data_IF_924104796727
#
_entry.id   IF_924104796727
#
_cell.length_a   1.000
_cell.length_b   1.000
_cell.length_c   1.000
_cell.angle_alpha   90.00
_cell.angle_beta   90.00
_cell.angle_gamma   90.00
#
_symmetry.space_group_name_H-M   'P 1'
#
loop_
_entity.id
_entity.type
_entity.pdbx_description
1 polymer ?
#
# COMPACT_ATOMS: atom_id res chain seq x y z
N UNK A 1 -26.68 -3.48 -25.54
CA UNK A 1 -26.30 -4.13 -24.07
C UNK A 1 -25.75 -2.83 -23.24
N UNK A 2 -26.84 -2.09 -22.52
CA UNK A 2 -26.15 -1.35 -21.10
C UNK A 2 -25.34 -2.35 -19.61
N UNK A 3 -24.40 -1.88 -19.23
CA UNK A 3 -23.98 -2.42 -18.37
C UNK A 3 -25.41 -2.78 -17.06
N UNK A 4 -26.37 -2.02 -16.81
CA UNK A 4 -27.35 -2.47 -16.02
C UNK A 4 -27.71 -3.43 -16.66
N UNK A 5 -28.50 -4.10 -17.94
CA UNK A 5 -29.05 -5.14 -18.67
C UNK A 5 -28.49 -6.42 -17.97
N UNK A 6 -26.94 -6.34 -18.05
CA UNK A 6 -25.51 -7.40 -17.74
C UNK A 6 -25.82 -7.68 -16.47
N UNK A 7 -26.22 -7.02 -15.13
CA UNK A 7 -25.87 -7.09 -14.24
C UNK A 7 -26.20 -7.75 -13.24
N UNK A 8 -27.99 -7.97 -13.88
CA UNK A 8 -28.68 -8.96 -12.71
C UNK A 8 -28.04 -10.13 -13.31
N UNK A 9 -27.90 -11.12 -14.21
CA UNK A 9 -27.16 -12.11 -14.35
C UNK A 9 -26.10 -12.46 -14.11
N UNK A 10 -25.00 -11.58 -14.16
CA UNK A 10 -23.60 -11.61 -13.19
C UNK A 10 -24.15 -11.91 -11.73
N UNK A 11 -24.71 -10.64 -11.50
CA UNK A 11 -25.19 -10.41 -9.85
C UNK A 11 -25.61 -11.92 -9.43
N UNK A 12 -26.58 -12.77 -9.98
CA UNK A 12 -26.84 -14.06 -9.96
C UNK A 12 -26.17 -14.82 -9.80
N UNK A 13 -25.06 -14.86 -10.67
CA UNK A 13 -23.64 -16.16 -11.28
C UNK A 13 -23.14 -15.80 -10.24
N UNK A 14 -22.54 -15.06 -9.31
CA UNK A 14 -21.71 -14.65 -8.94
C UNK A 14 -21.98 -15.18 -7.28
N UNK A 15 -23.57 -14.99 -7.20
CA UNK A 15 -23.87 -15.25 -5.38
C UNK A 15 -24.11 -17.07 -5.66
N UNK A 16 -24.65 -17.15 -6.48
CA UNK A 16 -24.33 -19.16 -7.20
C UNK A 16 -23.30 -19.74 -6.88
N UNK A 17 -22.27 -18.90 -7.46
CA UNK A 17 -20.80 -19.64 -7.06
C UNK A 17 -20.01 -18.85 -6.16
N UNK A 18 -20.81 -18.20 -4.90
CA UNK A 18 -19.66 -17.42 -4.27
C UNK A 18 -18.60 -17.75 -3.26
N UNK A 19 -18.52 -18.94 -3.23
CA UNK A 19 -17.94 -19.98 -2.55
C UNK A 19 -16.28 -20.92 -3.51
N UNK A 20 -16.21 -20.85 -5.02
CA UNK A 20 -15.70 -20.72 -5.54
C UNK A 20 -14.85 -19.65 -6.70
N UNK A 21 -13.77 -19.21 -5.39
CA UNK A 21 -12.93 -18.15 -6.34
C UNK A 21 -12.48 -18.08 -7.77
N UNK A 22 -12.30 -19.24 -8.20
CA UNK A 22 -11.88 -19.31 -9.67
C UNK A 22 -13.44 -18.59 -10.55
N UNK A 23 -14.34 -18.68 -9.90
CA UNK A 23 -15.91 -18.26 -10.73
C UNK A 23 -15.88 -16.82 -10.37
N UNK A 24 -15.61 -16.57 -9.22
CA UNK A 24 -15.86 -15.06 -8.40
C UNK A 24 -14.53 -14.16 -9.21
N UNK A 25 -13.39 -14.44 -9.11
CA UNK A 25 -12.60 -13.75 -10.45
C UNK A 25 -13.06 -13.47 -11.64
N UNK A 26 -13.44 -14.78 -12.45
CA UNK A 26 -13.46 -14.33 -13.66
C UNK A 26 -15.31 -13.36 -13.35
N UNK A 27 -15.87 -13.44 -13.25
CA UNK A 27 -17.32 -12.83 -12.72
C UNK A 27 -16.62 -10.96 -12.11
N UNK A 28 -15.63 -11.16 -11.39
CA UNK A 28 -14.98 -9.94 -11.28
C UNK A 28 -14.26 -8.70 -12.14
N UNK A 29 -13.60 -10.04 -12.87
CA UNK A 29 -12.95 -9.69 -13.99
C UNK A 29 -13.88 -9.10 -14.98
N UNK A 30 -14.97 -9.61 -15.19
CA UNK A 30 -16.20 -9.10 -16.17
C UNK A 30 -16.43 -8.11 -15.60
N UNK A 31 -16.56 -7.04 -14.66
CA UNK A 31 -17.68 -6.20 -13.84
C UNK A 31 -16.15 -5.27 -14.17
N UNK A 32 -15.17 -5.39 -13.78
CA UNK A 32 -14.32 -4.34 -14.16
C UNK A 32 -14.10 -3.60 -15.78
N UNK A 33 -14.04 -4.89 -16.27
CA UNK A 33 -14.28 -4.46 -18.12
C UNK A 33 -15.58 -3.61 -18.23
N UNK A 34 -16.16 -3.74 -17.73
CA UNK A 34 -18.06 -3.30 -17.51
C UNK A 34 -17.69 -1.78 -17.00
N UNK A 35 -17.32 -1.67 -16.20
CA UNK A 35 -17.18 -0.06 -15.17
C UNK A 35 -16.13 0.47 -16.15
N UNK A 36 -15.25 -0.39 -16.43
CA UNK A 36 -13.92 0.67 -17.22
C UNK A 36 -14.43 1.25 -18.97
N UNK A 37 -14.91 0.68 -19.05
CA UNK A 37 -15.96 0.35 -20.62
C UNK A 37 -16.74 1.75 -20.15
N UNK A 38 -17.58 1.83 -19.14
CA UNK A 38 -18.66 3.13 -19.46
C UNK A 38 -18.34 4.00 -18.23
N UNK A 39 -17.47 4.27 -17.16
CA UNK A 39 -16.88 4.85 -16.56
C UNK A 39 -18.20 5.28 -15.63
N UNK A 40 -17.94 6.61 -14.89
CA UNK A 40 -19.21 7.64 -14.54
C UNK A 40 -20.54 7.54 -15.02
N UNK A 41 -20.69 6.91 -16.03
CA UNK A 41 -22.34 6.52 -16.82
C UNK A 41 -22.55 5.19 -16.04
N UNK A 42 -22.12 4.53 -15.51
CA UNK A 42 -22.14 3.40 -14.55
C UNK A 42 -22.62 3.09 -13.20
N UNK A 43 -22.75 4.76 -12.96
CA UNK A 43 -23.00 5.37 -11.31
C UNK A 43 -24.11 4.32 -10.43
N UNK A 44 -25.62 4.31 -11.59
CA UNK A 44 -26.56 3.59 -10.71
C UNK A 44 -26.15 1.80 -10.26
N UNK A 45 -24.88 1.62 -10.93
CA UNK A 45 -24.32 0.05 -10.58
C UNK A 45 -23.84 0.08 -9.15
N UNK A 46 -23.49 1.00 -8.93
CA UNK A 46 -22.17 1.44 -7.53
C UNK A 46 -23.58 0.77 -6.18
N UNK A 47 -23.95 1.05 -5.92
CA UNK A 47 -24.55 0.75 -4.77
C UNK A 47 -25.10 -0.87 -4.58
N UNK A 48 -25.60 -1.38 -5.83
CA UNK A 48 -26.19 -2.67 -5.51
C UNK A 48 -24.55 -3.47 -5.50
N UNK A 49 -24.14 -3.46 -6.34
CA UNK A 49 -22.56 -4.26 -6.37
C UNK A 49 -21.54 -3.84 -5.14
N UNK A 50 -21.66 -3.14 -5.06
CA UNK A 50 -21.21 -2.81 -3.44
C UNK A 50 -21.60 -3.32 -2.31
N UNK A 51 -22.79 -3.36 -2.31
CA UNK A 51 -23.84 -3.81 -0.95
C UNK A 51 -23.32 -5.26 -1.25
N UNK A 52 -23.21 -5.91 -2.85
CA UNK A 52 -23.07 -7.39 -2.89
C UNK A 52 -21.33 -7.52 -2.33
N UNK A 53 -20.55 -7.04 -2.89
CA UNK A 53 -19.33 -7.41 -2.84
C UNK A 53 -19.09 -7.23 -1.23
N UNK A 54 -19.63 -6.31 -0.41
CA UNK A 54 -19.02 -6.25 1.00
C UNK A 54 -20.09 -8.07 1.44
N UNK A 55 -21.15 -7.98 1.19
CA UNK A 55 -22.12 -9.31 1.51
C UNK A 55 -21.61 -10.36 1.84
N UNK A 56 -20.60 -10.64 0.26
CA UNK A 56 -19.85 -11.57 -0.05
C UNK A 56 -18.50 -11.73 0.72
N UNK A 57 -17.79 -10.75 0.32
CA UNK A 57 -16.32 -10.98 1.17
C UNK A 57 -16.65 -11.29 2.57
N UNK A 58 -17.77 -11.15 3.08
CA UNK A 58 -17.62 -11.23 4.97
C UNK A 58 -17.59 -13.00 5.02
N UNK A 59 -18.13 -13.41 4.29
CA UNK A 59 -17.89 -14.76 4.06
C UNK A 59 -16.97 -15.79 3.37
N UNK A 60 -16.43 -15.28 2.31
CA UNK A 60 -15.92 -15.78 1.15
C UNK A 60 -15.11 -14.63 1.31
N UNK A 61 -13.78 -14.23 1.58
CA UNK A 61 -12.35 -13.20 1.63
C UNK A 61 -11.88 -12.96 0.25
N UNK A 62 -12.48 -13.63 -0.79
CA UNK A 62 -11.78 -13.20 -2.00
C UNK A 62 -11.03 -11.97 -2.45
N UNK A 63 -9.87 -11.89 -2.75
CA UNK A 63 -9.21 -10.73 -2.74
C UNK A 63 -9.52 -9.71 -3.91
N UNK A 64 -10.27 -10.76 -5.13
CA UNK A 64 -10.35 -9.97 -6.22
C UNK A 64 -11.53 -8.85 -5.88
N UNK A 65 -12.41 -8.83 -4.67
CA UNK A 65 -13.35 -7.75 -4.48
C UNK A 65 -12.51 -6.47 -4.09
N UNK A 66 -11.43 -6.68 -3.47
CA UNK A 66 -10.80 -5.17 -3.14
C UNK A 66 -9.74 -5.05 -4.26
N UNK A 67 -9.33 -5.61 -5.55
CA UNK A 67 -9.47 -5.45 -6.98
C UNK A 67 -10.22 -4.47 -6.82
N UNK A 68 -11.45 -5.37 -7.40
CA UNK A 68 -12.51 -4.66 -7.86
C UNK A 68 -13.19 -3.21 -7.12
N UNK A 69 -12.81 -3.37 -5.66
CA UNK A 69 -13.08 -1.88 -5.22
C UNK A 69 -11.97 -0.99 -5.70
N UNK A 70 -10.79 -1.22 -5.64
CA UNK A 70 -9.79 0.01 -6.48
C UNK A 70 -10.34 0.20 -7.47
N UNK A 71 -10.91 -0.51 -8.85
CA UNK A 71 -11.98 -0.18 -10.16
C UNK A 71 -13.01 1.03 -9.47
N UNK A 72 -13.40 0.86 -8.82
CA UNK A 72 -14.67 1.66 -8.11
C UNK A 72 -14.20 2.65 -7.92
N UNK A 73 -13.24 3.02 -6.71
CA UNK A 73 -12.58 4.04 -6.25
C UNK A 73 -11.34 4.63 -7.29
N UNK A 74 -10.99 4.10 -8.25
CA UNK A 74 -10.37 4.58 -9.70
C UNK A 74 -11.08 5.43 -10.51
N UNK A 75 -12.57 5.39 -10.59
CA UNK A 75 -13.31 5.66 -11.69
C UNK A 75 -14.17 7.39 -10.73
N UNK A 76 -14.57 6.66 -9.27
CA UNK A 76 -15.67 7.06 -9.05
C UNK A 76 -14.75 8.13 -7.56
N UNK A 77 -13.76 7.89 -7.30
CA UNK A 77 -13.57 8.59 -6.15
C UNK A 77 -12.90 9.74 -6.20
N UNK A 78 -13.10 11.08 -7.30
CA UNK A 78 -12.89 11.94 -7.39
C UNK A 78 -14.39 13.05 -7.36
N UNK A 79 -15.29 12.15 -7.20
CA UNK A 79 -16.97 12.77 -6.77
C UNK A 79 -17.68 12.77 -6.01
N UNK A 80 -17.59 13.81 -5.10
CA UNK A 80 -17.84 14.23 -3.74
C UNK A 80 -18.82 13.12 -3.32
N UNK A 81 -19.98 12.98 -4.16
CA UNK A 81 -21.48 12.10 -3.74
C UNK A 81 -20.89 10.91 -3.99
N UNK A 82 -20.09 9.99 -4.42
CA UNK A 82 -19.54 8.88 -4.26
C UNK A 82 -18.57 8.69 -2.69
N UNK A 83 -17.45 9.54 -2.31
CA UNK A 83 -16.55 9.62 -1.48
C UNK A 83 -17.15 8.74 0.03
N UNK A 84 -17.58 9.14 0.13
CA UNK A 84 -18.40 8.51 1.91
C UNK A 84 -18.73 6.87 1.41
N UNK A 85 -19.39 6.70 0.57
CA UNK A 85 -19.84 5.23 0.37
C UNK A 85 -18.82 4.23 -0.31
N UNK A 86 -17.76 5.24 -0.97
CA UNK A 86 -16.46 4.19 -1.42
C UNK A 86 -15.84 4.13 0.59
N UNK A 87 -15.40 5.07 0.93
CA UNK A 87 -15.08 4.51 2.10
C UNK A 87 -15.68 3.73 3.25
N UNK A 88 -16.85 3.79 3.03
CA UNK A 88 -17.56 2.63 4.06
C UNK A 88 -17.67 1.14 3.36
N UNK A 89 -16.98 0.82 1.94
CA UNK A 89 -16.98 0.02 1.47
C UNK A 89 -15.50 -1.09 2.06
N UNK A 90 -14.82 0.65 1.56
CA UNK A 90 -13.06 0.37 2.32
C UNK A 90 -13.19 -0.11 3.45
N UNK A 91 -13.80 0.49 4.69
CA UNK A 91 -14.22 0.00 5.81
C UNK A 91 -14.32 -1.60 5.90
N UNK A 92 -15.81 -1.46 5.38
CA UNK A 92 -16.68 -2.64 5.38
C UNK A 92 -15.45 -4.09 4.88
N UNK A 93 -14.46 -3.72 3.62
CA UNK A 93 -13.97 -5.06 3.63
C UNK A 93 -12.52 -5.22 4.53
N UNK A 94 -11.82 -4.17 4.76
CA UNK A 94 -11.00 -3.69 5.65
C UNK A 94 -11.14 -4.95 6.83
N UNK A 95 -11.83 -5.24 7.37
CA UNK A 95 -12.66 -5.82 8.78
C UNK A 95 -11.80 -7.61 8.36
N UNK A 96 -12.93 -8.00 7.49
CA UNK A 96 -12.70 -9.43 7.27
C UNK A 96 -11.37 -9.16 6.81
N UNK A 97 -10.63 -8.44 6.07
CA UNK A 97 -9.41 -8.72 5.26
C UNK A 97 -7.79 -8.57 6.75
N UNK A 98 -8.01 -8.06 7.72
CA UNK A 98 -6.85 -7.96 8.69
C UNK A 98 -7.33 -8.95 9.61
N UNK A 99 -8.47 -9.80 9.95
CA UNK A 99 -8.68 -10.81 10.80
C UNK A 99 -7.72 -12.15 9.47
N UNK A 100 -8.01 -11.81 8.45
CA UNK A 100 -7.45 -13.03 7.66
C UNK A 100 -5.97 -13.22 7.82
N UNK A 101 -5.29 -11.55 7.39
CA UNK A 101 -3.88 -11.05 8.00
C UNK A 101 -3.34 -11.06 9.13
N UNK A 102 -3.97 -11.23 10.08
CA UNK A 102 -3.51 -11.17 11.75
C UNK A 102 -3.46 -12.46 12.10
N UNK A 103 -3.58 -13.92 11.01
CA UNK A 103 -3.30 -15.09 11.30
C UNK A 103 -2.19 -15.30 11.71
N UNK A 104 -1.87 -16.55 12.47
CA UNK A 104 0.17 -16.83 12.52
C UNK A 104 0.44 -17.09 10.69
N UNK A 105 1.51 -16.15 10.24
CA UNK A 105 1.37 -16.64 9.11
C UNK A 105 0.86 -15.62 8.18
N UNK A 106 -0.37 -14.56 8.45
CA UNK A 106 -1.08 -14.39 7.46
C UNK A 106 -0.59 -13.17 6.24
N UNK A 107 0.10 -12.90 6.59
CA UNK A 107 0.72 -11.90 4.96
C UNK A 107 1.43 -12.88 4.01
N UNK A 108 1.98 -13.92 4.72
CA UNK A 108 2.52 -14.91 3.45
C UNK A 108 1.87 -16.14 3.24
N UNK A 109 0.67 -16.02 4.09
CA UNK A 109 -0.29 -17.27 3.53
C UNK A 109 -1.70 -16.52 2.46
N UNK A 110 -1.82 -15.12 2.69
CA UNK A 110 -2.57 -14.35 1.83
C UNK A 110 -1.43 -13.59 0.82
N UNK A 111 -0.81 -13.61 0.01
CA UNK A 111 -0.16 -12.52 -0.78
C UNK A 111 -1.32 -11.63 -1.96
N UNK A 112 -1.88 -12.37 -2.39
CA UNK A 112 -2.91 -11.87 -3.12
C UNK A 112 -3.64 -10.51 -2.31
N UNK A 113 -4.32 -11.29 -1.41
CA UNK A 113 -4.81 -10.23 -0.29
C UNK A 113 -4.40 -8.94 0.14
N UNK A 114 -2.81 -9.18 0.17
CA UNK A 114 -1.66 -8.17 0.46
C UNK A 114 -1.76 -7.63 -0.71
N UNK A 115 -1.78 -7.76 -1.72
CA UNK A 115 -1.62 -6.96 -3.08
C UNK A 115 -2.91 -6.15 -3.31
N UNK A 116 -3.71 -6.77 -3.48
CA UNK A 116 -5.42 -6.20 -3.69
C UNK A 116 -5.66 -5.68 -2.65
N UNK A 117 -5.39 -5.53 -1.59
CA UNK A 117 -5.45 -4.27 -0.46
C UNK A 117 -4.72 -3.20 -0.57
N UNK A 118 -3.73 -3.76 -1.09
CA UNK A 118 -2.97 -2.06 -1.37
C UNK A 118 -3.03 -1.49 -2.54
N UNK A 119 -3.45 -2.09 -3.83
CA UNK A 119 -4.25 -1.64 -4.87
C UNK A 119 -5.33 -0.84 -4.71
N UNK A 120 -6.06 -1.54 -3.66
CA UNK A 120 -7.22 -0.67 -3.00
C UNK A 120 -6.68 0.94 -2.31
N UNK A 121 -6.04 0.54 -1.20
CA UNK A 121 -5.32 1.95 -0.82
C UNK A 121 -4.59 2.68 -1.37
N UNK A 122 -4.15 2.49 -2.11
CA UNK A 122 -3.21 3.08 -3.40
C UNK A 122 -3.91 3.57 -4.03
N UNK A 123 -5.17 3.53 -4.78
CA UNK A 123 -6.34 4.36 -5.35
C UNK A 123 -6.73 5.17 -4.58
N UNK A 124 -7.29 5.03 -3.22
CA UNK A 124 -7.50 5.97 -2.59
C UNK A 124 -7.12 6.97 -2.20
N UNK A 125 -5.46 6.77 -1.91
CA UNK A 125 -4.45 8.07 -1.13
C UNK A 125 -4.27 9.05 -3.04
N UNK A 126 -4.59 8.14 -4.07
CA UNK A 126 -4.85 9.08 -5.17
C UNK A 126 -5.98 10.00 -5.56
N UNK A 127 -6.75 9.33 -5.07
CA UNK A 127 -8.38 10.09 -5.99
C UNK A 127 -9.42 10.29 -4.56
N UNK A 128 -9.03 10.30 -3.53
CA UNK A 128 -9.31 11.39 -2.33
C UNK A 128 -8.78 11.28 -1.04
N UNK A 129 -7.29 12.05 -1.18
CA UNK A 129 -6.86 11.69 -0.33
C UNK A 129 -6.76 11.95 0.96
N UNK A 130 -7.15 13.27 1.00
CA UNK A 130 -7.98 13.63 2.71
C UNK A 130 -9.69 12.78 3.41
N UNK A 131 -9.87 12.13 2.38
CA UNK A 131 -10.79 11.51 2.54
C UNK A 131 -10.39 10.10 3.69
N UNK A 132 -9.40 9.49 2.44
CA UNK A 132 -8.63 8.81 3.52
C UNK A 132 -8.04 9.06 4.70
N UNK A 133 -7.31 9.95 4.74
CA UNK A 133 -6.11 10.03 5.59
C UNK A 133 -6.71 10.85 6.51
N UNK A 134 -8.17 11.15 6.88
CA UNK A 134 -9.19 11.65 7.83
C UNK A 134 -10.02 10.68 8.52
N UNK A 135 -9.56 9.51 8.03
CA UNK A 135 -10.81 8.31 8.65
C UNK A 135 -9.61 7.41 9.75
N UNK A 136 -10.39 6.52 10.08
CA UNK A 136 -9.56 5.90 11.45
C UNK A 136 -8.78 4.90 11.19
N UNK A 137 -9.66 4.49 9.63
CA UNK A 137 -9.11 2.72 9.07
C UNK A 137 -7.60 3.20 8.34
N UNK A 138 -7.10 4.51 8.33
CA UNK A 138 -5.59 4.74 8.15
C UNK A 138 -5.16 4.36 8.97
N UNK A 139 -4.80 4.66 10.01
CA UNK A 139 -3.96 3.80 11.16
C UNK A 139 -3.68 2.68 11.27
N UNK A 140 -4.88 1.51 10.66
CA UNK A 140 -4.70 0.24 10.40
C UNK A 140 -3.81 -0.27 9.23
N UNK A 141 -4.62 0.41 8.45
CA UNK A 141 -3.58 0.58 7.16
C UNK A 141 -2.25 0.62 7.03
N UNK A 142 -1.87 1.48 7.81
CA UNK A 142 -0.32 2.11 7.05
C UNK A 142 -0.07 0.94 8.45
N UNK A 143 -0.14 0.78 9.47
CA UNK A 143 0.14 -0.42 10.18
C UNK A 143 0.44 -2.07 9.84
N UNK A 144 -0.64 -2.07 8.81
CA UNK A 144 -0.39 -3.26 7.88
C UNK A 144 0.30 -3.23 6.73
N UNK A 145 0.95 -1.68 6.53
CA UNK A 145 1.65 -1.85 5.04
C UNK A 145 3.62 -1.76 5.69
N UNK A 146 3.12 -1.66 6.99
CA UNK A 146 5.04 -2.07 7.67
C UNK A 146 4.91 -2.71 8.04
N UNK A 147 3.97 -3.71 8.50
CA UNK A 147 4.39 -5.36 8.78
C UNK A 147 4.67 -6.04 7.42
N UNK A 148 3.86 -5.31 6.51
CA UNK A 148 3.75 -5.77 4.81
C UNK A 148 5.14 -5.84 4.17
N UNK A 149 5.65 -4.62 4.76
CA UNK A 149 7.13 -4.60 3.95
C UNK A 149 8.46 -5.71 4.03
N UNK A 150 8.60 -6.27 4.56
CA UNK A 150 9.38 -7.65 4.80
C UNK A 150 8.57 -8.44 3.95
N UNK A 151 7.08 -8.96 3.55
CA UNK A 151 7.14 -9.98 2.52
C UNK A 151 7.62 -10.19 1.41
N UNK A 152 8.48 -11.36 1.10
CA UNK A 152 9.07 -11.91 0.04
C UNK A 152 7.74 -12.68 -0.83
N UNK A 153 7.04 -11.87 -1.31
CA UNK A 153 6.64 -11.76 -2.71
C UNK A 153 5.95 -10.39 -3.56
N UNK A 154 6.55 -11.12 -4.94
CA UNK A 154 7.16 -9.68 -5.62
C UNK A 154 5.84 -8.76 -5.88
N UNK A 155 4.57 -9.07 -6.00
CA UNK A 155 3.38 -8.18 -6.24
C UNK A 155 2.60 -7.55 -4.98
N UNK A 156 2.71 -8.58 -4.54
CA UNK A 156 2.15 -7.96 -2.93
C UNK A 156 3.57 -6.73 -2.38
N UNK A 157 5.01 -7.06 -2.73
CA UNK A 157 5.77 -6.51 -2.15
C UNK A 157 5.70 -4.81 -3.38
N UNK A 158 5.78 -5.24 -4.37
CA UNK A 158 5.52 -3.92 -4.98
C UNK A 158 4.14 -3.35 -4.93
N UNK A 159 2.75 -3.54 -4.62
CA UNK A 159 1.82 -3.03 -4.10
C UNK A 159 1.96 -2.12 -2.57
N UNK A 160 2.83 -2.65 -1.79
CA UNK A 160 2.62 -1.91 -0.51
C UNK A 160 3.95 -1.26 -0.78
N UNK A 161 5.09 -1.23 -1.18
CA UNK A 161 5.93 0.08 -1.37
C UNK A 161 5.48 1.06 -2.10
N UNK A 162 4.64 0.55 -3.18
CA UNK A 162 3.58 2.07 -4.33
C UNK A 162 2.56 2.78 -3.07
N UNK A 163 2.11 2.18 -2.21
CA UNK A 163 1.16 2.34 -1.68
C UNK A 163 1.66 3.98 -0.58
N UNK A 164 2.78 2.88 -0.22
CA UNK A 164 3.53 3.37 1.16
C UNK A 164 4.33 5.33 0.57
N UNK A 165 4.66 4.80 -0.81
CA UNK A 165 5.44 5.98 -1.43
C UNK A 165 4.07 6.81 -1.79
N UNK A 166 2.92 6.47 -2.62
CA UNK A 166 2.05 7.55 -2.59
C UNK A 166 1.24 8.18 -1.88
N UNK A 167 1.74 7.80 -0.63
CA UNK A 167 1.23 7.68 0.76
C UNK A 167 2.00 9.20 1.32
N UNK A 168 2.98 9.10 0.83
CA UNK A 168 4.13 10.53 1.48
C UNK A 168 3.98 11.53 0.67
N UNK A 169 4.39 10.72 -1.00
CA UNK A 169 4.27 12.15 -1.61
C UNK A 169 3.08 12.48 -1.74
N UNK A 170 1.75 12.44 -0.83
CA UNK A 170 0.55 12.74 -1.01
C UNK A 170 0.67 14.15 -0.12
N UNK A 171 1.89 14.79 0.62
CA UNK A 171 2.31 15.55 1.57
C UNK A 171 3.19 16.85 0.86
N UNK A 172 3.55 16.17 -0.39
CA UNK A 172 4.88 16.95 -1.16
C UNK A 172 3.88 17.52 -2.59
N UNK A 173 3.12 16.69 -2.92
CA UNK A 173 2.25 16.70 -4.75
C UNK A 173 1.38 17.86 -4.50
N UNK A 174 1.68 18.59 -5.73
CA UNK A 174 0.18 19.55 -6.11
C UNK A 174 -0.26 20.90 -4.86
N UNK A 175 1.25 21.21 -4.82
CA UNK A 175 1.21 22.54 -3.56
C UNK A 175 0.63 23.19 -3.73
N UNK A 176 -0.03 23.61 -5.43
CA UNK A 176 -1.04 24.32 -5.63
C UNK A 176 -2.43 24.81 -5.25
N UNK A 177 -3.02 22.63 -4.88
CA UNK A 177 -4.51 23.02 -4.50
C UNK A 177 -4.66 23.52 -3.08
N UNK A 178 -5.97 23.78 -3.44
CA UNK A 178 -6.17 24.41 -2.02
C UNK A 178 -6.18 23.25 -0.65
N UNK A 179 -6.41 21.89 -0.91
CA UNK A 179 -6.44 21.16 0.33
C UNK A 179 -4.88 20.70 0.59
N UNK A 180 -3.39 21.38 0.29
CA UNK A 180 -2.67 21.26 -0.21
C UNK A 180 -1.69 20.96 1.64
N UNK A 181 -2.18 22.45 2.10
CA UNK A 181 -1.64 22.37 3.87
C UNK A 181 -2.64 21.29 4.70
N UNK A 182 -4.04 21.40 3.96
CA UNK A 182 -4.57 20.25 5.59
C UNK A 182 -3.91 18.84 4.76
N UNK A 183 -3.22 18.01 3.53
CA UNK A 183 -2.77 16.75 3.24
C UNK A 183 -1.58 16.99 3.92
N UNK A 184 -0.46 17.86 3.66
CA UNK A 184 0.98 17.97 4.33
C UNK A 184 1.04 17.75 5.82
N UNK A 185 -0.56 18.14 6.71
CA UNK A 185 -0.30 18.32 8.18
C UNK A 185 -1.32 16.69 8.35
N UNK A 186 -1.60 16.23 7.63
CA UNK A 186 -2.17 14.82 7.76
C UNK A 186 -0.84 13.89 7.45
N UNK A 187 -0.37 13.99 6.51
CA UNK A 187 1.04 13.19 6.60
C UNK A 187 2.11 13.18 7.62
N UNK A 188 2.16 14.73 7.75
CA UNK A 188 3.12 15.24 9.50
C UNK A 188 2.18 14.27 10.45
N UNK A 189 1.04 13.78 10.43
CA UNK A 189 0.81 13.20 11.67
C UNK A 189 0.97 11.73 11.38
N UNK A 190 0.95 11.34 10.35
CA UNK A 190 0.99 9.55 10.01
C UNK A 190 2.67 9.82 10.86
N UNK A 191 3.76 10.34 9.51
CA UNK A 191 4.83 10.19 9.76
C UNK A 191 5.49 10.20 10.87
N UNK A 192 5.13 11.42 12.03
CA UNK A 192 5.12 11.32 13.74
C UNK A 192 5.21 10.15 14.24
N UNK A 193 3.68 9.30 13.75
CA UNK A 193 3.33 8.49 14.61
C UNK A 193 3.87 6.78 13.92
N UNK A 194 4.38 6.70 12.83
CA UNK A 194 5.03 5.36 12.21
C UNK A 194 6.42 5.18 11.57
N UNK A 195 6.81 6.81 11.13
CA UNK A 195 7.90 7.22 9.88
C UNK A 195 9.10 6.31 10.83
N UNK A 196 9.39 6.61 12.10
CA UNK A 196 10.68 5.96 12.42
C UNK A 196 10.71 4.01 12.21
N UNK A 197 9.38 3.51 12.51
CA UNK A 197 9.25 2.16 12.50
C UNK A 197 9.31 1.70 11.06
N UNK A 198 8.58 2.82 10.11
CA UNK A 198 8.68 2.47 8.80
C UNK A 198 10.18 2.28 8.21
N UNK A 199 11.04 3.34 8.27
CA UNK A 199 12.61 3.50 8.45
C UNK A 199 13.31 2.47 8.83
N UNK A 200 13.15 1.86 9.91
CA UNK A 200 13.81 0.47 10.33
C UNK A 200 13.41 -0.28 10.05
N UNK A 201 12.00 -0.72 9.31
CA UNK A 201 11.23 -1.87 8.79
C UNK A 201 12.26 -2.24 7.52
N UNK A 202 12.04 -0.68 6.72
CA UNK A 202 12.72 -1.15 4.89
C UNK A 202 13.88 -1.25 5.19
N UNK A 203 15.02 -0.79 6.30
CA UNK A 203 16.02 -1.16 6.30
C UNK A 203 16.42 -2.34 6.61
N UNK A 204 15.60 -3.28 7.47
CA UNK A 204 15.46 -4.57 7.88
C UNK A 204 15.37 -5.48 6.75
N UNK A 205 14.32 -4.66 5.76
CA UNK A 205 13.60 -5.94 5.20
C UNK A 205 14.39 -6.01 3.96
N UNK A 206 15.62 -4.65 3.58
CA UNK A 206 16.38 -4.53 2.70
C UNK A 206 17.61 -5.79 2.73
N UNK A 207 18.13 -5.60 4.15
CA UNK A 207 19.62 -6.04 4.11
C UNK A 207 19.04 -7.70 4.41
N UNK A 208 17.70 -8.26 5.27
CA UNK A 208 17.36 -9.54 5.44
C UNK A 208 16.55 -10.78 4.99
N UNK A 209 15.51 -9.55 4.43
CA UNK A 209 14.14 -10.27 4.04
C UNK A 209 14.06 -10.43 2.43
N UNK A 210 14.44 -9.57 1.68
CA UNK A 210 13.60 -8.90 0.67
C UNK A 210 15.41 -9.47 -0.27
N UNK A 211 14.62 -9.82 -2.20
CA UNK A 211 15.93 -10.04 -3.18
C UNK A 211 15.48 -8.94 -3.16
N UNK A 212 17.06 -8.82 -4.26
CA UNK A 212 17.56 -7.21 -4.84
C UNK A 212 16.59 -6.50 -5.63
N UNK A 213 16.20 -7.58 -6.15
CA UNK A 213 14.80 -6.50 -7.50
C UNK A 213 13.83 -5.66 -6.43
N UNK A 214 13.48 -5.55 -5.22
CA UNK A 214 12.76 -4.75 -4.45
C UNK A 214 13.30 -3.47 -4.36
N UNK A 215 14.71 -3.37 -4.40
CA UNK A 215 15.19 -1.79 -3.77
C UNK A 215 15.03 -0.56 -4.19
N UNK A 216 15.20 -1.22 -5.54
CA UNK A 216 14.56 0.11 -6.26
C UNK A 216 13.17 0.92 -5.71
N UNK A 217 12.17 0.06 -5.58
CA UNK A 217 10.73 0.63 -4.81
C UNK A 217 11.01 0.97 -3.51
N UNK A 218 11.87 0.24 -2.71
CA UNK A 218 11.89 0.63 -1.23
C UNK A 218 13.28 2.19 -1.25
N UNK A 219 13.42 2.36 -2.52
CA UNK A 219 14.54 3.27 -2.58
C UNK A 219 13.67 4.89 -2.60
N UNK A 220 12.64 4.68 -3.46
CA UNK A 220 11.36 5.36 -3.53
C UNK A 220 10.71 5.77 -2.97
N UNK A 221 10.58 5.01 -1.85
CA UNK A 221 9.83 5.05 -0.46
C UNK A 221 11.07 6.10 0.46
N UNK A 222 12.06 5.67 0.20
CA UNK A 222 12.95 6.62 1.48
C UNK A 222 13.46 7.88 0.58
N UNK A 223 12.97 7.93 -0.51
CA UNK A 223 13.33 9.53 -0.76
C UNK A 223 11.97 10.12 -0.86
N UNK A 224 11.02 9.59 -1.22
CA UNK A 224 9.88 10.37 -0.40
C UNK A 224 9.69 10.92 1.23
N UNK A 225 10.29 9.54 1.98
CA UNK A 225 10.55 10.11 3.07
C UNK A 225 11.52 11.24 2.96
N UNK A 226 12.82 11.39 2.90
CA UNK A 226 13.84 12.89 2.98
C UNK A 226 13.31 13.37 2.46
N UNK A 227 12.01 13.74 1.12
CA UNK A 227 11.86 15.01 0.36
C UNK A 227 10.60 15.64 0.80
N UNK A 228 10.09 14.72 2.10
CA UNK A 228 8.75 15.52 2.77
C UNK A 228 9.38 16.11 4.18
N UNK A 229 10.20 15.48 5.10
CA UNK A 229 11.59 15.89 5.95
C UNK A 229 12.65 15.53 6.40
N UNK A 230 14.02 16.28 5.47
CA UNK A 230 14.90 15.80 5.54
C UNK A 230 15.57 15.07 7.09
N UNK A 231 15.85 16.49 7.78
CA UNK A 231 16.56 16.49 9.43
C UNK A 231 15.79 15.47 9.94
N UNK A 232 14.46 15.25 10.01
CA UNK A 232 14.01 13.92 10.47
C UNK A 232 14.34 12.91 10.04
N UNK A 233 13.96 12.49 8.59
CA UNK A 233 14.34 11.34 7.89
C UNK A 233 16.06 10.89 8.36
N UNK A 234 16.93 12.15 8.40
CA UNK A 234 18.29 11.93 8.72
C UNK A 234 18.47 11.17 10.20
N UNK A 235 17.49 11.15 11.24
CA UNK A 235 17.85 10.96 12.74
C UNK A 235 17.09 9.76 12.88
N UNK A 236 16.00 9.44 11.68
CA UNK A 236 15.31 8.21 11.60
C UNK A 236 15.80 6.99 11.27
N UNK A 237 17.15 6.86 9.74
CA UNK A 237 17.99 6.86 9.65
C UNK A 237 19.34 6.05 9.82
N UNK A 238 19.44 7.11 11.21
CA UNK A 238 20.45 6.77 11.78
C UNK A 238 20.41 5.80 12.89
N UNK A 239 19.09 6.00 13.73
CA UNK A 239 18.48 4.90 14.48
C UNK A 239 18.51 3.79 14.39
N UNK A 240 17.93 3.89 12.86
CA UNK A 240 18.06 2.17 12.49
C UNK A 240 19.21 1.83 12.16
N UNK A 241 19.92 2.34 11.64
CA UNK A 241 21.57 1.92 11.34
C UNK A 241 22.23 1.90 12.64
N UNK A 242 21.83 2.46 13.74
CA UNK A 242 22.39 2.25 15.07
C UNK A 242 21.95 0.70 15.59
N UNK A 243 20.90 0.44 15.44
CA UNK A 243 19.69 -0.69 15.52
C UNK A 243 20.19 -2.64 14.89
N UNK A 244 20.91 -2.27 13.87
CA UNK A 244 21.39 -2.99 12.86
C UNK A 244 21.96 -4.13 13.69
N UNK A 245 22.01 -5.63 13.17
CA UNK A 245 22.88 -6.50 13.76
C UNK A 245 24.40 -6.09 12.58
N UNK A 246 24.96 -5.89 13.76
CA UNK A 246 26.69 -5.79 12.68
C UNK A 246 27.73 -6.72 12.80
N UNK A 247 26.95 -8.08 13.57
CA UNK A 247 27.88 -9.10 13.77
C UNK A 247 27.31 -10.40 13.21
N UNK A 248 27.90 -11.56 12.68
CA UNK A 248 27.22 -12.55 12.32
C UNK A 248 27.47 -13.14 13.67
N UNK A 249 26.32 -14.56 13.41
CA UNK A 249 26.25 -16.02 14.46
C UNK A 249 27.73 -16.10 15.25
N UNK A 250 28.50 -15.87 14.25
CA UNK A 250 30.25 -16.79 14.35
C UNK A 250 30.85 -15.25 15.04
N UNK A 251 30.16 -14.22 15.12
CA UNK A 251 31.03 -12.82 15.54
C UNK A 251 32.09 -11.95 15.00
N UNK A 252 31.95 -12.39 13.45
CA UNK A 252 32.55 -11.70 12.32
C UNK A 252 31.51 -10.73 11.94
N UNK A 253 32.50 -9.01 11.96
CA UNK A 253 31.61 -7.96 11.67
C UNK A 253 31.19 -8.14 10.22
N UNK A 254 29.99 -8.07 10.19
CA UNK A 254 28.89 -8.01 9.01
C UNK A 254 29.17 -6.27 8.37
N UNK A 255 29.51 -5.35 9.36
CA UNK A 255 29.24 -4.37 8.59
C UNK A 255 30.39 -3.56 9.46
N UNK A 256 30.99 -2.48 9.19
CA UNK A 256 31.83 -1.43 9.77
C UNK A 256 31.43 -0.04 10.44
N UNK A 257 31.82 0.29 11.47
CA UNK A 257 31.11 2.13 11.87
C UNK A 257 31.13 2.68 10.41
N UNK A 258 32.45 3.02 9.44
CA UNK A 258 32.99 3.75 8.30
C UNK A 258 31.76 3.55 7.16
N UNK A 259 31.41 2.39 6.85
CA UNK A 259 29.95 1.73 5.96
C UNK A 259 28.88 2.35 6.68
N UNK A 260 28.41 2.79 7.96
CA UNK A 260 27.71 2.85 8.60
C UNK A 260 27.20 4.37 8.19
N UNK A 261 28.31 5.07 8.38
CA UNK A 261 28.74 6.47 7.81
C UNK A 261 28.37 6.98 6.95
N UNK A 262 28.62 6.14 5.80
CA UNK A 262 28.97 6.11 4.54
C UNK A 262 27.98 6.07 3.94
N UNK A 263 27.11 4.75 4.22
CA UNK A 263 25.89 4.85 3.96
C UNK A 263 24.95 5.80 4.23
N UNK A 264 24.67 6.06 5.31
CA UNK A 264 24.10 7.25 5.93
C UNK A 264 23.69 8.54 4.91
N UNK A 265 25.35 9.22 4.89
CA UNK A 265 25.77 10.21 4.17
C UNK A 265 25.03 9.85 2.79
N UNK A 266 25.26 9.40 1.98
CA UNK A 266 25.67 9.02 0.57
C UNK A 266 23.62 8.82 0.62
N UNK A 267 22.63 8.14 1.41
CA UNK A 267 21.46 8.56 1.60
C UNK A 267 20.86 9.58 1.46
N UNK A 268 21.04 10.25 2.69
CA UNK A 268 20.94 11.62 2.93
C UNK A 268 21.48 13.23 2.65
N UNK A 269 22.32 13.15 1.84
CA UNK A 269 23.09 14.11 0.90
C UNK A 269 22.41 13.97 -0.74
N UNK A 270 21.79 12.87 -0.83
CA UNK A 270 21.06 12.40 -2.20
C UNK A 270 20.49 13.99 -2.53
N UNK A 271 20.43 14.06 -3.91
CA UNK A 271 19.85 14.64 -4.72
C UNK A 271 19.13 14.07 -5.90
N UNK A 272 19.20 13.10 -6.58
CA UNK A 272 18.22 12.02 -7.06
C UNK A 272 17.96 10.50 -6.19
N UNK A 273 17.00 10.02 -7.07
CA UNK A 273 16.33 8.87 -6.23
C UNK A 273 17.53 7.58 -6.73
N UNK A 274 17.81 8.04 -7.43
CA UNK A 274 18.93 6.85 -8.26
C UNK A 274 19.90 6.93 -7.36
N UNK A 275 20.66 7.34 -6.86
CA UNK A 275 21.68 7.83 -5.89
C UNK A 275 21.49 7.01 -4.57
N UNK A 276 20.15 7.28 -3.90
CA UNK A 276 19.46 6.36 -2.88
C UNK A 276 19.62 4.61 -3.09
N UNK A 277 19.06 4.72 -4.31
CA UNK A 277 18.96 3.32 -4.90
C UNK A 277 20.44 2.54 -4.90
N UNK A 278 21.35 3.20 -5.57
CA UNK A 278 22.70 2.73 -5.45
C UNK A 278 23.56 2.51 -4.18
N UNK A 279 23.24 3.65 -3.44
CA UNK A 279 23.82 3.20 -1.67
C UNK A 279 23.11 2.31 -1.23
N UNK A 280 21.38 2.33 -1.29
CA UNK A 280 21.14 0.91 -0.72
C UNK A 280 21.49 -0.65 -1.19
N UNK A 281 21.73 -0.63 -3.10
CA UNK A 281 22.31 -1.92 -3.19
C UNK A 281 23.63 -2.26 -2.85
N UNK A 282 24.60 -1.31 -2.72
CA UNK A 282 25.90 -1.32 -2.24
C UNK A 282 26.01 -1.70 -0.75
N UNK A 283 25.10 -1.16 0.24
CA UNK A 283 25.08 -1.43 1.57
C UNK A 283 24.62 -2.90 1.79
N UNK A 284 23.21 -2.91 1.37
CA UNK A 284 22.52 -4.17 1.81
C UNK A 284 23.81 -5.57 0.69
N UNK A 285 24.67 -5.47 0.36
CA UNK A 285 25.30 -6.91 -0.40
C UNK A 285 26.51 -7.23 0.99
N UNK A 286 26.42 -6.50 1.55
CA UNK A 286 27.51 -6.43 2.85
C UNK A 286 26.51 -7.60 3.77
N UNK A 287 25.21 -7.36 3.97
CA UNK A 287 24.68 -8.70 4.16
C UNK A 287 24.01 -10.03 3.61
N UNK A 288 24.36 -9.94 2.32
CA UNK A 288 24.45 -11.45 1.66
C UNK A 288 25.57 -11.98 1.11
#
# INVERSE_FOLDING_TARGET
MTVVQIWPVLSETLNAHQADNRIVERCCRCLRFAVRCVGKGSASLLQPLVTQMVSVYQVFPHSCFLYLGSILVDEYGMEEGCRQGLLDMLQALCMPTFQLLEQPNGLRNHPDTVDDLFRLATRFVQRSPVTLLSSSIIVHIIQCAVAATSLDHRDANCSVMKFVRDLIHTGVANDHEEDFEVRKRLIGQAMEQHGQQLISQLLHSCCFCLPPYTLPDVAEVLWEVMVFDRPTFCRWLENALKALPKETSGGAVTVTHKQLTDFHRQVTSAEECKQVCWAVREFTRLFR
#
